data_IF_348766435705
#
_entry.id   IF_348766435705
#
_cell.length_a   1.000
_cell.length_b   1.000
_cell.length_c   1.000
_cell.angle_alpha   90.00
_cell.angle_beta   90.00
_cell.angle_gamma   90.00
#
_symmetry.space_group_name_H-M   'P 1'
#
loop_
_entity.id
_entity.type
_entity.pdbx_description
1 polymer ?
#
# COMPACT_ATOMS: atom_id res chain seq x y z
N UNK A 1 -3.66 -21.95 -29.52
CA UNK A 1 -2.45 -22.23 -28.62
C UNK A 1 -2.09 -21.17 -27.54
N UNK A 2 -1.49 -21.63 -26.56
CA UNK A 2 -1.33 -20.48 -25.16
C UNK A 2 0.03 -20.11 -25.53
N UNK A 3 0.23 -19.26 -25.64
CA UNK A 3 1.66 -18.74 -26.21
C UNK A 3 2.73 -17.85 -24.75
N UNK A 4 1.96 -17.76 -23.67
CA UNK A 4 2.68 -17.68 -22.74
C UNK A 4 1.64 -17.75 -21.43
N UNK A 5 2.68 -18.74 -20.32
CA UNK A 5 1.97 -18.91 -19.05
C UNK A 5 0.90 -17.77 -18.34
N UNK A 6 0.70 -17.85 -17.07
CA UNK A 6 -0.26 -16.84 -16.26
C UNK A 6 0.99 -16.07 -15.60
N UNK A 7 1.88 -15.46 -16.23
CA UNK A 7 2.63 -14.50 -15.58
C UNK A 7 1.97 -13.43 -15.43
N UNK A 8 1.95 -12.60 -13.74
CA UNK A 8 1.75 -11.57 -13.83
C UNK A 8 2.34 -9.87 -14.81
N UNK A 9 0.84 -10.10 -15.03
CA UNK A 9 1.42 -8.45 -15.58
C UNK A 9 1.47 -7.20 -15.11
N UNK A 10 3.26 -7.42 -15.13
CA UNK A 10 3.91 -6.28 -14.16
C UNK A 10 4.16 -4.93 -15.38
N UNK A 11 3.77 -4.11 -14.68
CA UNK A 11 4.03 -2.33 -15.15
C UNK A 11 5.22 -2.38 -14.88
N UNK A 12 6.33 -1.77 -15.92
CA UNK A 12 7.41 -2.16 -16.19
C UNK A 12 8.66 -0.67 -15.10
N UNK A 13 7.33 -0.13 -14.51
CA UNK A 13 7.52 1.23 -14.03
C UNK A 13 7.47 1.32 -12.71
N UNK A 14 6.46 0.54 -12.36
CA UNK A 14 6.13 0.24 -10.96
C UNK A 14 6.69 -1.01 -10.11
N UNK A 15 7.01 -0.85 -8.65
CA UNK A 15 7.40 -1.71 -7.89
C UNK A 15 6.97 -2.89 -7.43
N UNK A 16 7.45 -3.88 -7.63
CA UNK A 16 6.35 -4.99 -6.93
C UNK A 16 7.26 -5.80 -5.72
N UNK A 17 6.68 -5.94 -4.78
CA UNK A 17 7.12 -7.40 -3.89
C UNK A 17 6.87 -8.87 -4.57
N UNK A 18 8.20 -9.53 -3.71
CA UNK A 18 7.84 -10.62 -4.38
C UNK A 18 6.78 -11.64 -4.58
N UNK A 19 5.93 -11.31 -3.58
CA UNK A 19 4.47 -12.03 -3.60
C UNK A 19 3.99 -11.24 -5.15
N UNK A 20 4.10 -10.25 -5.82
CA UNK A 20 3.88 -9.62 -7.44
C UNK A 20 3.12 -8.30 -6.81
N UNK A 21 2.82 -8.25 -5.53
CA UNK A 21 1.92 -6.63 -5.34
C UNK A 21 2.54 -5.58 -5.53
N UNK A 22 2.04 -4.80 -5.83
CA UNK A 22 2.87 -2.75 -6.21
C UNK A 22 3.07 -2.42 -5.16
N UNK A 23 4.10 -1.47 -4.66
CA UNK A 23 4.15 -0.68 -3.84
C UNK A 23 3.73 0.52 -3.83
N UNK A 24 2.57 0.83 -3.31
CA UNK A 24 1.39 2.06 -3.71
C UNK A 24 1.30 2.88 -2.15
N UNK A 25 2.23 3.78 -1.46
CA UNK A 25 1.65 4.36 -0.69
C UNK A 25 0.53 5.28 -0.80
N UNK A 26 0.73 5.77 -1.74
CA UNK A 26 -0.28 7.17 -2.59
C UNK A 26 -1.76 5.96 -1.84
N UNK A 27 -2.02 4.60 -2.18
CA UNK A 27 -2.97 4.12 -2.36
C UNK A 27 -3.51 4.20 -0.49
N UNK A 28 -2.68 4.44 0.01
CA UNK A 28 -2.91 4.06 1.60
C UNK A 28 -3.26 5.27 1.90
N UNK A 29 -2.35 6.44 1.56
CA UNK A 29 -3.06 7.99 1.84
C UNK A 29 -4.44 8.19 1.41
N UNK A 30 -5.04 7.61 0.01
CA UNK A 30 -6.05 8.09 -0.16
C UNK A 30 -7.45 6.69 0.41
N UNK A 31 -6.88 5.82 0.73
CA UNK A 31 -8.06 4.90 1.43
C UNK A 31 -8.16 5.71 3.20
N UNK A 32 -7.47 6.25 3.54
CA UNK A 32 -7.41 6.33 4.76
C UNK A 32 -8.28 7.89 4.94
N UNK A 33 -8.29 8.59 4.32
CA UNK A 33 -9.16 9.79 3.68
C UNK A 33 -10.53 9.45 3.06
N UNK A 34 -10.76 8.71 2.13
CA UNK A 34 -11.61 7.85 1.76
C UNK A 34 -12.62 7.06 3.39
N UNK A 35 -12.06 6.56 3.93
CA UNK A 35 -12.48 5.79 5.09
C UNK A 35 -12.71 7.01 5.81
N UNK A 36 -12.37 7.46 6.34
CA UNK A 36 -12.15 8.99 7.46
C UNK A 36 -13.90 9.60 6.91
N UNK A 37 -13.58 10.31 5.53
CA UNK A 37 -15.01 10.86 4.78
C UNK A 37 -15.77 10.23 5.49
N UNK A 38 -15.63 8.53 4.89
CA UNK A 38 -16.99 8.03 5.04
C UNK A 38 -17.85 7.44 6.39
N UNK A 39 -16.81 7.40 7.70
CA UNK A 39 -17.16 7.23 8.94
C UNK A 39 -17.01 7.97 9.87
N UNK A 40 -16.74 9.68 9.32
CA UNK A 40 -16.64 10.95 10.32
C UNK A 40 -17.57 10.84 11.39
N UNK A 41 -18.60 10.51 10.68
CA UNK A 41 -20.25 11.00 11.02
C UNK A 41 -20.18 10.14 12.49
N UNK A 42 -19.50 9.04 12.83
CA UNK A 42 -19.51 8.11 13.87
C UNK A 42 -18.72 8.58 15.10
N UNK A 43 -17.64 9.34 14.90
CA UNK A 43 -16.72 9.64 15.72
C UNK A 43 -15.88 9.02 16.12
N UNK A 44 -15.65 7.61 15.21
CA UNK A 44 -15.20 7.16 15.80
C UNK A 44 -13.35 6.90 15.52
N UNK A 45 -12.25 6.33 16.18
CA UNK A 45 -11.41 6.35 15.40
C UNK A 45 -10.85 4.89 15.05
N UNK A 46 -9.91 4.62 14.25
CA UNK A 46 -9.44 3.48 13.46
C UNK A 46 -7.72 3.50 13.62
N UNK A 47 -7.61 2.32 13.78
CA UNK A 47 -6.22 1.93 13.76
C UNK A 47 -5.89 1.11 12.27
N UNK A 48 -4.75 1.42 11.96
CA UNK A 48 -4.30 0.29 10.67
C UNK A 48 -3.58 -1.44 11.45
N UNK A 49 -4.42 -1.87 11.35
CA UNK A 49 -4.00 -3.62 11.67
C UNK A 49 -3.19 -4.18 10.98
N UNK A 50 -3.00 -4.09 9.82
CA UNK A 50 -1.97 -4.44 9.19
C UNK A 50 -1.34 -3.51 7.71
N UNK A 51 -0.25 -3.34 7.85
CA UNK A 51 0.50 -3.23 6.47
C UNK A 51 1.89 -3.61 6.25
N UNK A 52 2.44 -4.13 4.87
CA UNK A 52 3.38 -4.94 5.11
C UNK A 52 3.96 -5.38 3.73
N UNK A 53 5.11 -6.28 3.49
CA UNK A 53 5.49 -6.23 2.29
C UNK A 53 6.34 -7.50 2.44
N UNK A 54 6.09 -8.45 1.34
CA UNK A 54 6.87 -9.58 1.07
C UNK A 54 7.92 -9.66 0.74
N UNK A 55 9.23 -9.58 0.98
CA UNK A 55 10.49 -9.37 0.53
C UNK A 55 11.21 -10.52 1.66
N UNK A 56 11.69 -11.07 1.51
CA UNK A 56 12.48 -12.05 2.14
C UNK A 56 14.33 -11.35 2.06
N UNK A 57 14.18 -10.94 0.90
CA UNK A 57 15.91 -9.90 0.87
C UNK A 57 15.58 -8.76 2.04
N UNK A 58 14.59 -8.09 2.26
CA UNK A 58 14.69 -6.93 3.08
C UNK A 58 15.19 -5.57 2.17
N UNK A 59 15.04 -5.80 0.91
CA UNK A 59 15.63 -4.78 -0.10
C UNK A 59 14.72 -3.55 -0.03
N UNK A 60 13.22 -4.19 -0.16
CA UNK A 60 11.85 -3.28 -0.51
C UNK A 60 11.83 -2.39 0.98
N UNK A 61 11.68 -3.49 2.18
CA UNK A 61 10.80 -3.12 3.49
C UNK A 61 11.37 -1.76 4.30
N UNK A 62 12.68 -1.39 3.86
CA UNK A 62 12.90 -0.13 4.63
C UNK A 62 12.43 0.82 4.27
N UNK A 63 12.21 1.38 2.71
CA UNK A 63 11.38 2.53 2.10
C UNK A 63 9.86 2.02 2.45
N UNK A 64 9.54 1.16 2.21
CA UNK A 64 8.39 0.54 2.62
C UNK A 64 7.39 0.82 3.51
N UNK A 65 8.10 1.04 4.69
CA UNK A 65 8.10 1.38 5.98
C UNK A 65 7.49 2.65 6.12
N UNK A 66 8.91 2.92 5.84
CA UNK A 66 9.31 4.72 5.54
C UNK A 66 7.50 5.47 5.00
N UNK A 67 7.63 5.03 3.52
CA UNK A 67 6.51 5.95 2.79
C UNK A 67 5.43 5.80 3.09
N UNK A 68 4.84 4.47 3.61
CA UNK A 68 3.72 4.12 4.16
C UNK A 68 3.24 4.75 5.40
N UNK A 69 4.09 5.16 7.02
CA UNK A 69 3.87 5.92 7.57
C UNK A 69 3.92 7.28 7.32
N UNK A 70 4.85 7.99 6.33
CA UNK A 70 4.40 9.15 5.62
C UNK A 70 3.33 9.84 5.32
N UNK A 71 2.43 8.40 4.52
CA UNK A 71 1.02 8.60 4.02
C UNK A 71 0.40 8.49 5.33
N UNK A 72 0.21 7.72 5.83
CA UNK A 72 -0.96 8.17 7.31
C UNK A 72 -0.40 9.15 7.79
N UNK A 73 0.67 9.52 8.18
CA UNK A 73 1.43 11.22 8.80
C UNK A 73 0.54 12.18 8.04
N UNK A 74 1.12 12.40 6.77
CA UNK A 74 0.19 13.04 5.27
C UNK A 74 -1.33 12.65 5.86
N UNK A 75 -2.08 11.93 5.98
CA UNK A 75 -3.49 11.70 6.26
C UNK A 75 -4.18 11.96 7.53
N UNK A 76 -3.43 12.52 8.71
CA UNK A 76 -3.33 12.77 9.96
C UNK A 76 -3.37 14.75 9.62
N UNK A 77 -3.24 15.04 8.98
CA UNK A 77 -2.62 16.20 8.94
C UNK A 77 -3.94 17.20 7.77
N UNK A 78 -4.80 16.10 7.24
CA UNK A 78 -5.98 16.49 7.10
C UNK A 78 -7.03 16.66 7.20
#
# INVERSE_FOLDING_TARGET
EVISGAGLKLVERDEYSESGRGIYPDGLYRILLQFHERYKHLDLPFIITENGVSDATDLIRRPYLLEHLLAIYAAMLE
#
